data_IF_743921738360
#
_entry.id   IF_743921738360
#
_cell.length_a   1.000
_cell.length_b   1.000
_cell.length_c   1.000
_cell.angle_alpha   90.00
_cell.angle_beta   90.00
_cell.angle_gamma   90.00
#
_symmetry.space_group_name_H-M   'P 1'
#
loop_
_entity.id
_entity.type
_entity.pdbx_description
1 polymer ?
#
# COMPACT_ATOMS: atom_id res chain seq x y z
N UNK A 1 -42.50 -10.04 -7.42
CA UNK A 1 -41.27 -9.60 -7.98
C UNK A 1 -41.14 -8.36 -7.13
N UNK A 2 -40.71 -8.60 -5.79
CA UNK A 2 -40.77 -7.48 -4.97
C UNK A 2 -39.84 -6.67 -4.40
N UNK A 3 -40.24 -5.63 -4.74
CA UNK A 3 -38.72 -4.53 -3.65
C UNK A 3 -38.79 -4.35 -2.49
N UNK A 4 -39.97 -4.99 -1.68
CA UNK A 4 -40.06 -4.91 -0.45
C UNK A 4 -39.02 -5.30 0.85
N UNK A 5 -37.89 -6.65 -0.16
CA UNK A 5 -36.60 -7.46 0.56
C UNK A 5 -35.99 -5.79 0.86
N UNK A 6 -35.77 -5.38 0.03
CA UNK A 6 -34.63 -4.08 0.38
C UNK A 6 -34.76 -3.41 1.29
N UNK A 7 -35.89 -2.78 1.80
CA UNK A 7 -36.78 -1.85 2.85
C UNK A 7 -36.60 -2.42 4.05
N UNK A 8 -36.86 -3.92 4.31
CA UNK A 8 -36.18 -4.75 5.60
C UNK A 8 -34.69 -4.89 6.21
N UNK A 9 -33.96 -4.18 4.73
CA UNK A 9 -32.44 -4.41 5.35
C UNK A 9 -31.88 -2.95 5.63
N UNK A 10 -33.13 -1.80 5.45
CA UNK A 10 -32.10 -0.07 5.64
C UNK A 10 -33.06 -0.68 7.58
N UNK A 11 -33.97 -1.10 8.10
CA UNK A 11 -34.28 -0.40 9.19
C UNK A 11 -33.42 -1.72 10.51
N UNK A 12 -32.92 -2.84 9.68
CA UNK A 12 -31.85 -3.57 10.32
C UNK A 12 -30.95 -3.23 10.63
N UNK A 13 -30.49 -1.87 9.21
CA UNK A 13 -28.41 -1.50 9.46
C UNK A 13 -28.89 -0.57 10.80
N UNK A 14 -30.14 0.16 11.40
CA UNK A 14 -29.92 1.20 12.01
C UNK A 14 -29.88 0.66 13.48
N UNK A 15 -30.38 -0.95 13.78
CA UNK A 15 -30.19 -1.35 15.35
C UNK A 15 -29.08 -2.27 15.32
N UNK A 16 -28.17 -2.18 13.80
CA UNK A 16 -26.46 -2.84 14.70
C UNK A 16 -25.61 -1.50 14.79
N UNK A 17 -26.19 -0.42 14.67
CA UNK A 17 -25.14 0.41 15.35
C UNK A 17 -25.17 0.25 17.04
N UNK A 18 -25.65 -0.35 18.09
CA UNK A 18 -25.49 -0.52 19.45
C UNK A 18 -25.28 -2.09 19.73
N UNK A 19 -25.19 -2.69 18.70
CA UNK A 19 -24.94 -4.01 19.70
C UNK A 19 -23.39 -4.44 19.56
N UNK A 20 -22.99 -5.50 20.35
CA UNK A 20 -21.06 -5.83 20.21
C UNK A 20 -21.30 -6.50 18.26
N UNK A 21 -20.22 -5.94 17.96
CA UNK A 21 -19.59 -6.63 17.34
C UNK A 21 -19.58 -7.88 16.81
N UNK A 22 -18.89 -8.54 18.11
CA UNK A 22 -18.22 -9.83 18.19
C UNK A 22 -18.91 -10.92 17.61
N UNK A 23 -20.19 -10.72 17.60
CA UNK A 23 -21.37 -12.17 16.43
C UNK A 23 -21.00 -11.54 14.87
N UNK A 24 -20.61 -10.19 14.59
CA UNK A 24 -20.36 -10.24 12.97
C UNK A 24 -18.86 -10.87 12.87
N UNK A 25 -17.86 -10.60 13.83
CA UNK A 25 -16.49 -11.34 13.65
C UNK A 25 -16.60 -12.28 13.61
N UNK A 26 -17.85 -13.10 14.19
CA UNK A 26 -17.76 -14.84 14.18
C UNK A 26 -17.97 -15.17 13.19
N UNK A 27 -19.44 -14.41 12.47
CA UNK A 27 -19.81 -14.81 11.17
C UNK A 27 -18.98 -14.77 9.73
N UNK A 28 -17.82 -13.73 10.41
CA UNK A 28 -16.77 -14.05 9.14
C UNK A 28 -16.19 -14.54 9.12
N UNK A 29 -15.32 -15.51 10.64
CA UNK A 29 -14.30 -16.20 10.68
C UNK A 29 -15.17 -17.99 10.58
N UNK A 30 -16.26 -17.93 10.72
CA UNK A 30 -16.67 -19.38 11.09
C UNK A 30 -17.94 -19.26 9.99
N UNK A 31 -18.27 -18.48 9.11
CA UNK A 31 -19.59 -18.79 8.03
C UNK A 31 -19.16 -19.71 6.86
N UNK A 32 -20.39 -20.41 6.62
CA UNK A 32 -20.29 -21.41 5.71
C UNK A 32 -20.16 -21.13 4.65
N UNK A 33 -21.14 -19.98 4.16
CA UNK A 33 -21.32 -19.22 2.63
C UNK A 33 -20.61 -17.96 2.62
N UNK A 34 -19.73 -17.95 0.94
CA UNK A 34 -19.38 -16.48 0.52
C UNK A 34 -20.20 -15.30 1.08
N UNK A 35 -21.20 -15.56 0.18
CA UNK A 35 -22.70 -14.15 0.47
C UNK A 35 -22.85 -14.07 1.99
N UNK A 36 -23.08 -15.11 2.98
CA UNK A 36 -22.91 -14.47 4.42
C UNK A 36 -22.28 -13.95 4.79
N UNK A 37 -20.72 -14.47 4.82
CA UNK A 37 -19.32 -13.49 5.09
C UNK A 37 -19.38 -12.31 4.98
N UNK A 38 -19.54 -11.78 3.30
CA UNK A 38 -19.40 -10.64 2.40
C UNK A 38 -20.66 -10.05 3.27
N UNK A 39 -21.32 -10.10 3.24
CA UNK A 39 -22.67 -9.64 4.62
C UNK A 39 -22.12 -9.24 5.56
N UNK A 40 -21.66 -9.57 6.43
CA UNK A 40 -21.35 -9.91 7.73
C UNK A 40 -19.85 -8.84 7.52
N UNK A 41 -19.08 -8.89 6.34
CA UNK A 41 -18.44 -7.98 6.74
C UNK A 41 -18.71 -6.38 6.18
N UNK A 42 -19.70 -6.42 5.39
CA UNK A 42 -20.22 -4.90 4.80
C UNK A 42 -20.99 -4.46 6.19
N UNK A 43 -21.24 -5.00 6.88
CA UNK A 43 -22.66 -4.79 8.12
C UNK A 43 -21.25 -4.23 8.94
N UNK A 44 -20.73 -4.92 8.93
CA UNK A 44 -18.98 -4.88 10.19
C UNK A 44 -18.52 -3.11 9.70
N UNK A 45 -18.25 -3.34 8.32
CA UNK A 45 -17.23 -1.88 7.46
C UNK A 45 -18.86 -0.92 7.80
N UNK A 46 -19.97 -0.74 7.49
CA UNK A 46 -20.60 0.60 8.40
C UNK A 46 -21.14 0.74 9.54
N UNK A 47 -20.79 0.33 10.37
CA UNK A 47 -20.51 0.18 11.38
C UNK A 47 -19.32 0.83 12.02
N UNK A 48 -18.17 -0.06 11.50
CA UNK A 48 -17.17 1.13 11.87
C UNK A 48 -16.75 2.28 11.20
N UNK A 49 -16.97 2.91 9.82
CA UNK A 49 -17.35 4.35 9.65
C UNK A 49 -18.13 4.83 10.79
N UNK A 50 -19.38 4.88 11.53
CA UNK A 50 -20.40 5.20 12.21
C UNK A 50 -19.52 5.47 13.53
N UNK A 51 -18.75 4.57 14.29
CA UNK A 51 -18.68 3.79 15.20
C UNK A 51 -17.10 3.29 15.22
N UNK A 52 -16.08 3.97 15.17
CA UNK A 52 -14.63 3.29 14.83
C UNK A 52 -14.37 2.86 16.22
N UNK A 53 -14.16 3.43 17.31
CA UNK A 53 -14.02 2.85 18.24
C UNK A 53 -14.49 1.62 19.15
N UNK A 54 -15.73 1.60 18.83
CA UNK A 54 -16.41 -0.21 18.97
C UNK A 54 -15.53 -1.45 18.27
N UNK A 55 -14.70 -1.02 17.11
CA UNK A 55 -14.90 -2.28 16.15
C UNK A 55 -13.08 -2.52 16.19
N UNK A 56 -12.11 -1.35 16.89
CA UNK A 56 -10.75 -1.37 16.97
C UNK A 56 -10.15 -2.96 17.56
N UNK A 57 -11.15 -3.64 18.55
CA UNK A 57 -10.34 -5.01 19.05
C UNK A 57 -10.97 -5.99 18.39
N UNK A 58 -11.96 -5.77 16.90
CA UNK A 58 -12.36 -6.76 16.34
C UNK A 58 -11.12 -6.67 14.62
N UNK A 59 -10.86 -5.61 14.54
CA UNK A 59 -9.92 -5.51 13.37
C UNK A 59 -9.10 -6.54 13.58
N UNK A 60 -7.82 -6.47 14.69
CA UNK A 60 -6.95 -7.68 14.60
C UNK A 60 -7.63 -9.38 14.25
N UNK A 61 -8.32 -9.68 15.17
CA UNK A 61 -9.22 -10.71 14.88
C UNK A 61 -9.56 -11.17 13.14
N UNK A 62 -10.13 -10.04 12.60
CA UNK A 62 -10.38 -10.00 11.13
C UNK A 62 -9.81 -9.42 10.33
N UNK A 63 -8.59 -9.17 10.39
CA UNK A 63 -7.37 -9.29 9.44
C UNK A 63 -7.28 -9.95 8.43
N UNK A 64 -6.94 -11.31 8.90
CA UNK A 64 -6.56 -12.32 8.17
C UNK A 64 -8.55 -12.71 7.25
N UNK A 65 -9.16 -12.90 7.97
CA UNK A 65 -10.77 -13.24 7.46
C UNK A 65 -11.20 -12.15 6.24
N UNK A 66 -10.85 -10.87 6.29
CA UNK A 66 -11.16 -9.92 5.83
C UNK A 66 -10.26 -9.89 4.29
N UNK A 67 -9.08 -10.28 4.60
CA UNK A 67 -7.88 -10.38 3.68
C UNK A 67 -8.37 -11.69 2.62
N UNK A 68 -8.37 -12.89 3.01
CA UNK A 68 -9.01 -14.04 2.37
C UNK A 68 -10.29 -13.51 1.66
N UNK A 69 -11.18 -12.50 2.47
CA UNK A 69 -12.20 -12.05 1.52
C UNK A 69 -12.05 -11.36 0.60
N UNK A 70 -11.09 -10.34 0.75
CA UNK A 70 -10.53 -9.93 -0.14
C UNK A 70 -9.73 -9.99 -1.46
N UNK A 71 -9.14 -11.28 -1.34
CA UNK A 71 -9.07 -12.12 -2.31
C UNK A 71 -10.23 -13.15 -3.30
N UNK A 72 -10.89 -13.40 -2.62
CA UNK A 72 -12.23 -14.62 -2.28
C UNK A 72 -13.24 -13.20 -3.37
N UNK A 73 -13.09 -12.23 -2.67
CA UNK A 73 -13.93 -11.14 -3.33
C UNK A 73 -13.49 -10.44 -4.79
N UNK A 74 -12.29 -10.83 -5.65
CA UNK A 74 -12.41 -10.47 -6.41
C UNK A 74 -13.21 -9.73 -7.65
N UNK A 75 -13.98 -10.98 -7.42
CA UNK A 75 -15.35 -10.41 -8.66
C UNK A 75 -16.37 -9.63 -8.02
N UNK A 76 -16.20 -8.90 -6.87
CA UNK A 76 -17.22 -7.70 -6.24
C UNK A 76 -15.94 -6.05 -6.60
N UNK A 77 -16.21 -5.78 -7.10
CA UNK A 77 -14.95 -4.61 -7.38
C UNK A 77 -14.71 -3.41 -6.43
N UNK A 78 -15.93 -3.32 -4.98
CA UNK A 78 -15.58 -1.95 -4.15
C UNK A 78 -15.06 -2.54 -2.86
N UNK A 79 -15.55 -4.24 -2.62
CA UNK A 79 -15.35 -4.86 -1.40
C UNK A 79 -13.77 -4.77 -1.02
N UNK A 80 -13.15 -5.71 -1.78
CA UNK A 80 -11.64 -5.31 -1.04
C UNK A 80 -11.03 -4.30 -1.25
N UNK A 81 -11.43 -3.06 -1.71
CA UNK A 81 -10.88 -1.73 -1.79
C UNK A 81 -11.56 -1.11 -0.12
N UNK A 82 -13.23 -1.34 0.23
CA UNK A 82 -13.36 -0.85 1.47
C UNK A 82 -12.42 -1.49 2.52
N UNK A 83 -12.29 -2.82 2.34
CA UNK A 83 -11.48 -3.52 3.48
C UNK A 83 -10.47 -3.24 3.82
N UNK A 84 -9.98 -2.86 2.44
CA UNK A 84 -8.14 -2.56 2.73
C UNK A 84 -8.02 -0.94 3.73
N UNK A 85 -8.75 -0.13 3.03
CA UNK A 85 -8.96 1.13 3.44
C UNK A 85 -9.94 1.15 4.95
N UNK A 86 -10.03 0.35 5.25
CA UNK A 86 -10.88 -0.10 7.05
C UNK A 86 -9.42 -0.35 7.60
N UNK A 87 -9.35 -1.62 7.38
CA UNK A 87 -7.59 -1.91 7.83
C UNK A 87 -6.38 -0.83 8.25
N UNK A 88 -6.26 0.01 6.96
CA UNK A 88 -5.65 1.24 7.21
C UNK A 88 -6.11 2.33 8.38
N UNK A 89 -7.36 2.13 8.64
CA UNK A 89 -8.14 3.08 9.73
C UNK A 89 -7.50 2.45 11.14
N UNK A 90 -7.21 1.43 11.51
CA UNK A 90 -7.10 0.16 12.52
C UNK A 90 -6.28 1.50 13.55
N UNK A 91 -6.13 1.53 14.40
CA UNK A 91 -5.23 2.14 15.02
C UNK A 91 -4.74 1.08 16.52
N UNK A 92 -4.55 0.08 15.87
CA UNK A 92 -3.73 -0.91 17.04
C UNK A 92 -2.76 -2.06 16.71
N UNK A 93 -2.11 -2.51 17.58
CA UNK A 93 -0.84 -3.36 16.91
C UNK A 93 -0.43 -3.88 16.29
N UNK A 94 0.10 -3.53 15.90
CA UNK A 94 1.06 -4.10 14.04
C UNK A 94 1.03 -5.71 13.99
N UNK A 95 1.17 -6.15 15.45
CA UNK A 95 1.51 -8.09 14.36
C UNK A 95 0.02 -8.15 13.80
N UNK A 96 -1.09 -8.56 13.73
CA UNK A 96 -2.21 -8.78 12.74
C UNK A 96 -1.60 -7.81 11.37
N UNK A 97 -1.34 -6.97 11.54
CA UNK A 97 -1.47 -6.32 9.73
C UNK A 97 0.38 -6.70 9.90
N UNK A 98 0.92 -6.93 9.89
CA UNK A 98 2.46 -7.76 10.41
C UNK A 98 2.41 -8.93 9.05
N UNK A 99 1.36 -9.50 9.74
CA UNK A 99 1.10 -10.88 8.88
C UNK A 99 0.54 -10.99 7.62
N UNK A 100 0.22 -9.93 7.19
CA UNK A 100 -0.84 -9.53 6.34
C UNK A 100 -0.03 -9.08 5.13
N UNK A 101 1.34 -8.73 4.79
CA UNK A 101 2.46 -8.05 4.51
C UNK A 101 2.34 -9.14 2.59
N UNK A 102 2.40 -10.01 3.06
CA UNK A 102 2.57 -11.07 2.03
C UNK A 102 1.23 -11.39 0.69
N UNK A 103 0.22 -10.82 1.25
CA UNK A 103 -1.26 -10.62 0.68
C UNK A 103 -0.86 -9.07 0.39
N UNK A 104 -0.90 -8.14 0.79
CA UNK A 104 -0.87 -7.22 0.76
C UNK A 104 0.23 -7.25 -1.07
N UNK A 105 1.29 -7.40 -0.46
CA UNK A 105 2.30 -7.53 -1.98
C UNK A 105 1.15 -8.94 -3.57
N UNK A 106 0.64 -9.70 -2.76
CA UNK A 106 0.21 -10.63 -3.59
C UNK A 106 -0.68 -9.57 -4.44
N UNK A 107 -1.63 -8.84 -4.17
CA UNK A 107 -2.63 -7.67 -4.77
C UNK A 107 -1.40 -6.71 -5.58
N UNK A 108 -1.05 -6.19 -5.08
CA UNK A 108 0.16 -5.00 -5.94
C UNK A 108 0.75 -5.81 -7.01
N UNK A 109 1.36 -7.40 -6.84
CA UNK A 109 1.77 -7.75 -8.04
C UNK A 109 0.55 -8.53 -9.19
N UNK A 110 -0.81 -8.59 -8.90
CA UNK A 110 -1.56 -9.01 -9.75
C UNK A 110 -2.72 -7.84 -10.18
N UNK A 111 -2.58 -7.09 -9.53
CA UNK A 111 -3.76 -5.99 -9.93
C UNK A 111 -3.04 -4.79 -11.12
N UNK A 112 -3.98 -4.49 -11.59
CA UNK A 112 -3.97 -3.36 -12.60
C UNK A 112 -4.87 -2.11 -12.23
N UNK A 113 -5.47 -2.49 -10.50
CA UNK A 113 -6.73 -1.19 -10.71
C UNK A 113 -6.62 0.15 -9.10
N UNK A 114 -6.60 1.02 -10.20
CA UNK A 114 -5.70 1.99 -9.14
C UNK A 114 -6.64 2.10 -8.02
N UNK A 115 -7.65 1.75 -7.78
CA UNK A 115 -8.08 1.61 -6.65
C UNK A 115 -7.40 1.04 -5.34
N UNK A 116 -6.87 -0.81 -5.84
CA UNK A 116 -6.36 -1.83 -4.92
C UNK A 116 -5.19 -1.25 -4.52
N UNK A 117 -4.48 -0.79 -6.16
CA UNK A 117 -3.18 -0.29 -5.38
C UNK A 117 -3.10 0.37 -4.47
N UNK A 118 -3.71 1.74 -5.04
CA UNK A 118 -3.97 3.00 -3.92
C UNK A 118 -4.34 2.49 -2.28
N UNK A 119 -5.06 1.08 -2.19
CA UNK A 119 -5.59 0.85 -1.01
C UNK A 119 -4.57 0.37 -0.16
N UNK A 120 -3.70 -0.52 -1.36
CA UNK A 120 -2.45 -1.50 -0.37
C UNK A 120 -1.48 -0.79 -0.31
N UNK A 121 -0.98 0.38 -1.01
CA UNK A 121 -0.12 1.35 -0.72
C UNK A 121 -0.31 2.02 0.57
N UNK A 122 -1.27 2.21 0.24
CA UNK A 122 -1.52 2.88 1.86
C UNK A 122 -1.56 2.24 2.95
N UNK A 123 -1.98 0.65 2.84
CA UNK A 123 -1.75 -0.04 3.98
C UNK A 123 0.13 -0.09 4.55
N UNK A 124 0.87 -0.13 3.18
CA UNK A 124 2.23 -0.87 3.57
C UNK A 124 2.83 0.76 4.28
N UNK A 125 2.25 2.09 4.12
CA UNK A 125 2.59 3.13 4.66
C UNK A 125 2.15 3.18 5.61
N UNK A 126 0.99 3.10 5.89
CA UNK A 126 0.96 2.95 7.90
C UNK A 126 1.84 1.50 8.65
N UNK A 127 1.94 0.63 7.92
CA UNK A 127 2.83 -0.71 8.12
C UNK A 127 4.23 0.23 8.82
N UNK A 128 4.61 1.38 7.11
CA UNK A 128 5.57 2.43 7.14
C UNK A 128 5.65 2.95 8.85
N UNK A 129 4.99 3.67 8.88
CA UNK A 129 4.55 4.77 10.10
C UNK A 129 4.62 3.91 11.74
N UNK A 130 3.94 2.49 11.61
CA UNK A 130 4.17 2.00 12.85
C UNK A 130 5.62 1.20 13.42
N UNK A 131 6.48 1.27 12.52
CA UNK A 131 7.79 1.13 12.37
C UNK A 131 7.95 -0.96 12.15
N UNK A 132 6.91 -1.45 11.36
CA UNK A 132 6.83 -2.69 11.16
C UNK A 132 8.18 -3.45 10.74
N UNK A 133 8.72 -4.38 11.28
CA UNK A 133 9.87 -4.95 11.56
C UNK A 133 9.53 -5.90 10.18
N UNK A 134 8.56 -6.69 10.27
CA UNK A 134 7.82 -7.66 8.89
C UNK A 134 8.53 -6.64 7.59
N UNK A 135 7.81 -5.23 7.71
CA UNK A 135 7.76 -4.07 6.38
C UNK A 135 9.41 -4.55 6.26
N UNK A 136 9.57 -4.12 7.08
CA UNK A 136 11.79 -4.03 6.80
C UNK A 136 12.25 -4.79 6.70
N UNK A 137 11.84 -6.09 7.30
CA UNK A 137 12.37 -7.22 6.54
C UNK A 137 12.04 -7.67 4.81
N UNK A 138 11.03 -7.11 4.48
CA UNK A 138 10.71 -7.14 2.89
C UNK A 138 11.42 -6.55 2.29
N UNK A 139 11.71 -5.42 2.47
CA UNK A 139 12.45 -4.73 1.82
C UNK A 139 14.30 -5.24 1.92
N UNK A 140 15.09 -5.36 3.07
CA UNK A 140 15.97 -6.27 3.50
C UNK A 140 16.23 -7.41 2.42
N UNK A 141 15.13 -8.07 2.09
CA UNK A 141 14.87 -9.54 1.55
C UNK A 141 15.24 -9.84 -0.12
N UNK A 142 16.09 -9.46 -0.53
CA UNK A 142 16.76 -9.44 -1.89
C UNK A 142 14.89 -10.53 -3.00
N UNK A 143 14.79 -11.55 -2.25
CA UNK A 143 13.97 -12.52 -2.62
C UNK A 143 12.52 -12.39 -2.69
N UNK A 144 12.25 -11.21 -1.72
CA UNK A 144 11.06 -10.98 -1.75
C UNK A 144 10.64 -9.99 -3.21
N UNK A 145 11.38 -9.45 -3.42
CA UNK A 145 11.23 -8.52 -4.90
C UNK A 145 10.48 -6.85 -5.01
N UNK A 146 10.09 -7.21 -2.75
CA UNK A 146 9.47 -5.65 -3.20
C UNK A 146 10.08 -4.20 -3.95
N UNK A 147 11.70 -4.18 -3.77
CA UNK A 147 12.29 -3.18 -4.48
C UNK A 147 11.44 -3.21 -6.07
N UNK A 148 12.19 -4.24 -6.83
CA UNK A 148 11.79 -4.31 -7.97
C UNK A 148 10.03 -4.01 -7.80
N UNK A 149 9.16 -4.69 -7.23
CA UNK A 149 7.76 -4.35 -7.70
C UNK A 149 7.14 -2.69 -7.36
N UNK A 150 7.62 -2.04 -6.40
CA UNK A 150 7.65 -1.09 -6.33
C UNK A 150 8.05 0.26 -7.41
N UNK A 151 9.08 -0.34 -7.98
CA UNK A 151 9.69 0.25 -8.88
C UNK A 151 9.27 0.13 -10.10
N UNK A 152 8.64 -1.17 -10.60
CA UNK A 152 7.50 -1.13 -11.53
C UNK A 152 6.50 -0.47 -11.35
N UNK A 153 5.83 -0.63 -10.17
CA UNK A 153 4.66 0.30 -9.93
C UNK A 153 4.67 1.98 -10.33
N UNK A 154 6.05 2.47 -9.50
CA UNK A 154 6.29 3.64 -10.19
C UNK A 154 6.67 4.09 -11.48
N UNK A 155 6.88 3.24 -12.29
CA UNK A 155 7.15 3.40 -13.19
C UNK A 155 5.94 3.77 -14.52
N UNK A 156 4.88 2.52 -13.90
CA UNK A 156 3.85 2.60 -14.51
C UNK A 156 2.91 3.39 -14.15
N UNK A 157 2.76 3.61 -12.74
CA UNK A 157 1.77 4.69 -12.37
C UNK A 157 1.73 6.55 -12.54
N UNK A 158 3.94 6.92 -12.73
CA UNK A 158 4.06 8.06 -13.23
C UNK A 158 4.28 8.20 -14.51
N UNK A 159 4.42 6.97 -15.35
CA UNK A 159 4.87 7.28 -16.71
C UNK A 159 3.77 6.61 -17.83
N UNK A 160 3.34 5.94 -17.62
CA UNK A 160 2.15 4.61 -18.51
C UNK A 160 1.05 5.38 -18.38
N UNK A 161 0.16 5.26 -16.87
CA UNK A 161 -1.16 5.19 -16.55
C UNK A 161 -0.89 6.10 -15.81
N UNK A 162 -0.86 7.69 -15.94
CA UNK A 162 -0.25 8.61 -14.59
C UNK A 162 -1.79 8.51 -13.99
N UNK A 163 -1.27 8.07 -12.31
CA UNK A 163 -1.95 8.29 -11.23
C UNK A 163 -1.71 8.97 -9.91
N UNK A 164 -1.92 11.02 -9.74
CA UNK A 164 -1.23 11.29 -8.49
C UNK A 164 -0.91 10.73 -7.36
N UNK A 165 -1.93 10.39 -6.57
CA UNK A 165 -2.21 9.82 -5.08
C UNK A 165 -1.40 8.59 -5.55
N UNK A 166 -1.42 7.70 -6.41
CA UNK A 166 -0.62 6.29 -6.60
C UNK A 166 1.04 6.49 -5.85
N UNK A 167 1.13 7.62 -7.53
CA UNK A 167 2.85 7.92 -7.56
C UNK A 167 3.16 8.97 -6.38
N UNK A 168 2.60 9.67 -5.82
CA UNK A 168 2.73 10.49 -4.28
C UNK A 168 2.79 9.26 -2.93
N UNK A 169 2.07 7.74 -3.41
CA UNK A 169 2.09 7.05 -1.90
C UNK A 169 3.18 6.09 -2.21
N UNK A 170 3.71 6.06 -3.55
CA UNK A 170 4.96 5.32 -3.94
C UNK A 170 6.49 6.15 -3.61
N UNK A 171 6.42 7.44 -3.74
CA UNK A 171 7.50 8.60 -3.27
C UNK A 171 7.72 8.15 -2.17
N UNK A 172 7.00 8.59 -0.95
CA UNK A 172 6.74 8.47 0.37
C UNK A 172 7.10 6.81 0.66
N UNK A 173 7.16 5.73 -0.09
CA UNK A 173 7.47 4.40 0.18
C UNK A 173 8.93 4.59 -0.61
N UNK A 174 9.74 5.44 -1.46
CA UNK A 174 10.62 5.34 -1.47
C UNK A 174 11.84 6.20 -0.64
N UNK A 175 10.73 6.91 -0.18
CA UNK A 175 11.35 7.85 0.95
C UNK A 175 11.52 7.20 2.50
N UNK A 176 10.54 6.22 2.72
CA UNK A 176 10.38 5.51 3.93
C UNK A 176 12.10 4.04 3.81
N UNK A 177 12.11 3.61 2.29
CA UNK A 177 13.05 2.61 2.05
C UNK A 177 14.45 3.14 2.59
N UNK A 178 14.72 4.52 1.80
CA UNK A 178 16.15 5.83 2.54
C UNK A 178 16.55 5.83 4.02
N UNK A 179 15.13 5.26 4.42
CA UNK A 179 15.69 4.90 5.88
C UNK A 179 15.71 3.95 6.64
N UNK A 180 15.70 2.90 6.02
CA UNK A 180 16.24 1.51 6.04
C UNK A 180 17.25 0.81 5.84
N UNK A 181 17.84 -0.09 6.02
CA UNK A 181 19.35 -0.52 5.74
C UNK A 181 19.24 -1.67 4.64
N UNK A 182 18.21 -1.12 3.42
CA UNK A 182 17.78 -1.92 2.34
C UNK A 182 18.89 -1.36 0.80
N UNK A 183 19.63 -0.55 1.35
CA UNK A 183 19.82 0.46 0.05
C UNK A 183 20.62 -0.38 -1.04
N UNK A 184 21.40 -1.49 -0.91
CA UNK A 184 22.10 -2.39 -2.17
C UNK A 184 20.36 -2.85 -2.64
N UNK A 185 19.33 -3.19 -2.20
CA UNK A 185 18.33 -4.09 -2.93
C UNK A 185 17.73 -3.05 -3.59
N UNK A 186 17.43 -1.96 -2.91
CA UNK A 186 16.83 -0.99 -3.86
C UNK A 186 17.38 -0.12 -5.09
N UNK A 187 18.91 -0.28 -4.74
CA UNK A 187 19.97 0.08 -6.11
C UNK A 187 20.21 -0.95 -7.47
N UNK A 188 19.79 -2.17 -6.87
CA UNK A 188 19.78 -3.44 -7.71
C UNK A 188 18.62 -3.77 -8.39
N UNK A 189 17.51 -2.75 -8.17
CA UNK A 189 16.48 -2.87 -8.28
C UNK A 189 16.29 -2.48 -9.87
N UNK A 190 16.03 -2.78 -11.01
CA UNK A 190 15.35 -2.47 -12.20
C UNK A 190 14.09 -2.88 -13.11
N UNK A 191 13.78 -1.61 -13.55
CA UNK A 191 12.62 -2.42 -14.68
C UNK A 191 13.37 -1.82 -16.11
N UNK A 192 12.73 -3.01 -16.87
CA UNK A 192 12.58 -2.69 -18.12
C UNK A 192 11.50 -1.77 -18.78
N UNK A 193 12.01 -1.00 -19.90
CA UNK A 193 11.41 -0.03 -19.84
C UNK A 193 11.76 0.15 -21.57
N UNK A 194 11.08 -0.14 -22.79
CA UNK A 194 11.41 -0.14 -24.06
C UNK A 194 12.82 -0.76 -24.87
N UNK A 195 12.74 -1.10 -23.80
CA UNK A 195 14.32 -2.49 -23.72
C UNK A 195 15.07 -2.12 -23.27
N UNK A 196 15.30 -1.54 -22.23
CA UNK A 196 16.24 -0.84 -21.42
C UNK A 196 15.97 -1.01 -20.24
N UNK A 197 17.16 -1.20 -19.25
CA UNK A 197 16.89 -1.89 -17.91
C UNK A 197 17.13 -0.21 -17.07
N UNK A 198 15.86 0.06 -16.52
CA UNK A 198 16.38 1.82 -15.60
C UNK A 198 16.10 1.10 -14.42
N UNK A 199 17.37 1.75 -13.50
CA UNK A 199 17.82 1.70 -12.46
C UNK A 199 16.61 2.51 -11.22
N UNK A 200 16.68 2.75 -10.43
CA UNK A 200 15.64 3.63 -9.12
C UNK A 200 16.06 4.67 -9.72
N UNK A 201 17.34 5.58 -9.50
CA UNK A 201 17.48 6.95 -9.95
C UNK A 201 16.77 7.35 -10.93
N UNK A 202 17.24 6.68 -12.73
CA UNK A 202 16.74 6.93 -13.51
C UNK A 202 15.41 6.97 -13.99
N UNK A 203 14.80 6.23 -13.19
CA UNK A 203 13.38 6.05 -12.96
C UNK A 203 12.42 7.13 -12.21
N UNK A 204 13.49 7.85 -10.96
CA UNK A 204 12.61 8.98 -10.68
C UNK A 204 13.03 10.22 -11.40
N UNK A 205 14.21 10.28 -12.19
CA UNK A 205 14.25 11.12 -13.05
C UNK A 205 13.56 11.31 -14.08
N UNK A 206 12.78 9.76 -14.49
CA UNK A 206 12.10 9.97 -15.88
C UNK A 206 10.36 10.83 -15.49
N UNK A 207 10.54 10.27 -13.68
CA UNK A 207 9.11 10.12 -13.39
C UNK A 207 8.99 12.38 -12.81
N UNK A 208 10.18 12.85 -12.36
CA UNK A 208 10.59 14.29 -12.42
C UNK A 208 10.02 15.01 -13.74
N UNK A 209 10.87 14.41 -14.87
CA UNK A 209 10.41 15.06 -16.47
C UNK A 209 8.82 15.01 -16.74
N UNK A 210 8.50 13.83 -16.45
CA UNK A 210 6.74 13.69 -16.63
C UNK A 210 5.92 14.42 -16.09
N UNK A 211 6.35 14.27 -14.70
CA UNK A 211 5.71 15.71 -13.80
C UNK A 211 5.75 17.09 -14.33
N UNK A 212 7.16 17.45 -14.02
CA UNK A 212 7.11 18.58 -14.56
C UNK A 212 6.47 19.55 -15.88
N UNK A 213 6.15 18.36 -17.13
CA UNK A 213 6.26 18.08 -18.18
C UNK A 213 3.92 18.59 -18.06
N UNK A 214 3.51 17.58 -16.84
CA UNK A 214 2.17 17.56 -16.77
C UNK A 214 1.68 19.00 -15.75
N UNK A 215 2.64 19.12 -14.72
CA UNK A 215 2.71 20.67 -14.32
C UNK A 215 2.60 21.50 -14.94
N UNK A 216 3.09 21.82 -16.18
CA UNK A 216 3.00 22.86 -17.05
C UNK A 216 1.86 23.08 -18.24
N UNK A 217 1.06 21.61 -18.47
CA UNK A 217 0.18 21.39 -19.17
C UNK A 217 -0.76 21.95 -18.26
N UNK A 218 -0.88 21.38 -17.11
CA UNK A 218 -2.04 21.70 -16.38
C UNK A 218 -2.22 23.15 -15.18
N UNK A 219 -2.90 24.04 -16.28
CA UNK A 219 -2.71 25.59 -15.82
C UNK A 219 -3.59 25.48 -14.32
N UNK A 220 -3.62 24.43 -14.06
CA UNK A 220 -4.03 24.71 -12.11
C UNK A 220 -3.19 24.95 -11.28
N UNK A 221 -2.99 26.00 -10.65
CA UNK A 221 -1.98 26.13 -9.30
C UNK A 221 -2.28 24.85 -8.00
N UNK A 222 -3.36 23.97 -8.46
CA UNK A 222 -3.15 22.68 -7.45
C UNK A 222 -2.97 21.48 -7.94
N UNK A 223 -1.96 21.74 -9.74
CA UNK A 223 -1.69 20.10 -9.82
C UNK A 223 -0.87 19.90 -9.02
N UNK A 224 -0.48 18.85 -7.96
CA UNK A 224 -0.39 18.17 -7.13
C UNK A 224 1.47 17.41 -7.80
N UNK A 225 1.43 17.66 -9.67
CA UNK A 225 2.77 17.22 -9.72
C UNK A 225 3.38 17.99 -9.68
N UNK A 226 3.47 19.25 -9.44
CA UNK A 226 4.70 20.15 -8.94
C UNK A 226 5.53 19.75 -7.92
N UNK A 227 4.55 19.10 -7.18
CA UNK A 227 4.96 18.55 -5.47
C UNK A 227 5.67 17.30 -5.85
N UNK A 228 5.09 16.40 -7.14
CA UNK A 228 5.80 14.91 -7.65
C UNK A 228 7.15 15.03 -8.40
N UNK A 229 7.25 16.56 -8.96
CA UNK A 229 8.93 16.49 -9.70
C UNK A 229 9.39 17.12 -8.62
N UNK A 230 9.46 17.32 -7.60
CA UNK A 230 10.01 17.81 -7.06
C UNK A 230 10.87 16.97 -6.01
N UNK A 231 9.99 16.33 -5.37
CA UNK A 231 9.79 14.77 -4.57
C UNK A 231 10.96 14.24 -5.10
N UNK A 232 10.34 14.26 -6.62
CA UNK A 232 11.06 12.65 -7.21
C UNK A 232 12.41 13.50 -7.45
N UNK A 233 12.67 14.22 -8.38
CA UNK A 233 13.96 15.05 -8.53
C UNK A 233 15.02 14.97 -7.16
N UNK A 234 14.48 15.07 -5.60
CA UNK A 234 15.01 15.58 -4.29
C UNK A 234 15.54 13.51 -4.34
N UNK A 235 14.63 12.82 -4.46
CA UNK A 235 14.93 11.54 -4.07
C UNK A 235 16.08 10.76 -5.28
N UNK A 236 16.02 11.05 -6.21
CA UNK A 236 17.14 10.65 -7.42
C UNK A 236 17.97 11.02 -6.86
N UNK A 237 18.59 11.93 -6.38
CA UNK A 237 19.61 12.70 -6.08
C UNK A 237 20.40 12.23 -4.36
N UNK A 238 19.18 12.15 -3.97
CA UNK A 238 19.47 11.20 -2.31
C UNK A 238 20.01 9.64 -2.89
N UNK A 239 19.28 9.14 -3.39
CA UNK A 239 19.46 7.29 -4.01
C UNK A 239 20.80 7.53 -4.73
N UNK A 240 21.09 8.29 -5.59
CA UNK A 240 22.01 8.32 -6.56
C UNK A 240 23.29 8.72 -5.40
N UNK A 241 23.47 9.26 -4.02
CA UNK A 241 24.20 9.74 -3.31
C UNK A 241 24.16 8.76 -2.36
N UNK A 242 23.22 7.55 -2.25
CA UNK A 242 23.91 6.92 -1.48
C UNK A 242 24.52 5.58 -2.41
N UNK A 243 24.26 5.47 -3.29
CA UNK A 243 25.00 4.58 -4.40
C UNK A 243 26.27 5.32 -4.48
N UNK A 244 26.95 6.32 -4.38
CA UNK A 244 28.01 6.37 -4.34
C UNK A 244 28.80 6.42 -3.68
N UNK A 245 27.97 6.43 -1.96
CA UNK A 245 28.26 6.23 -0.66
C UNK A 245 28.99 4.44 -0.65
N UNK A 246 27.92 3.74 -1.48
CA UNK A 246 28.03 2.06 -1.38
C UNK A 246 29.36 2.00 -2.29
N UNK A 247 29.24 2.50 -3.25
CA UNK A 247 30.64 1.78 -3.65
C UNK A 247 32.08 2.30 -3.25
N UNK A 248 32.19 3.59 -2.45
CA UNK A 248 33.64 3.74 -2.25
C UNK A 248 34.14 2.86 -1.05
N UNK A 249 35.31 1.62 -1.39
CA UNK A 249 35.89 0.65 -0.73
C UNK A 249 35.75 1.51 0.70
N UNK A 250 35.69 0.61 1.52
CA UNK A 250 35.83 0.92 3.53
C UNK A 250 37.02 1.69 3.51
N UNK A 251 37.21 3.09 3.82
CA UNK A 251 38.68 3.58 3.96
C UNK A 251 39.52 2.68 4.60
N UNK A 252 40.69 2.60 4.12
CA UNK A 252 41.59 2.20 4.51
C UNK A 252 41.93 2.49 5.84
N UNK A 253 41.74 1.49 6.56
CA UNK A 253 42.25 1.91 8.59
C UNK A 253 43.84 1.85 7.93
N UNK A 254 44.48 2.81 8.43
CA UNK A 254 46.06 2.45 8.49
C UNK A 254 46.29 1.98 9.35
N UNK A 255 46.80 0.56 9.38
CA UNK A 255 46.45 -0.48 10.42
C UNK A 255 48.38 -0.24 10.16
N UNK A 256 48.66 0.32 11.05
CA UNK A 256 50.20 -0.23 11.88
C UNK A 256 51.25 0.33 11.16
N UNK A 257 52.14 1.01 11.65
CA UNK A 257 53.42 0.73 11.39
C UNK A 257 53.70 1.01 12.32
N UNK A 258 54.74 -0.11 13.28
CA UNK A 258 55.22 -0.20 14.67
C UNK A 258 55.83 0.91 15.20
#
# INVERSE_FOLDING_TARGET
>A
MELSSWRESEEECLEVTTQSSAPLAEKIATGTSMPARLMAVHQLLEKFLHQPSSCADLCQKLVVPLLDLAVEAERLPHLPVKLLRCLASVEVGSGALEECIPTILGILRGTEDPLLTGASLQLLLELGRLKSAALRSQFCNSRAGLAQLLLRCLFRWACQAPNLEITISLLRLFKLAACIPCHRNMLKAEVAAAGVALTLPQVLEAVADGAARRAQAESDERSGWETVHEESSHLAREWEGIGRCLELPPAVGKSGEP
#
